data_IF_418559300841
#
_entry.id   IF_418559300841
#
_cell.length_a   1.000
_cell.length_b   1.000
_cell.length_c   1.000
_cell.angle_alpha   90.00
_cell.angle_beta   90.00
_cell.angle_gamma   90.00
#
_symmetry.space_group_name_H-M   'P 1'
#
loop_
_entity.id
_entity.type
_entity.pdbx_description
1 polymer ?
#
# COMPACT_ATOMS: atom_id res chain seq x y z
N UNK A 1 -15.16 -15.75 23.19
CA UNK A 1 -14.77 -14.53 22.93
C UNK A 1 -13.67 -14.49 22.23
N UNK A 2 -13.60 -14.38 20.96
CA UNK A 2 -12.26 -13.99 19.63
C UNK A 2 -11.35 -12.79 20.36
N UNK A 3 -10.45 -12.51 20.53
CA UNK A 3 -9.76 -11.27 21.07
C UNK A 3 -10.20 -10.70 19.34
N UNK A 4 -9.96 -9.44 19.52
CA UNK A 4 -10.53 -8.58 18.29
C UNK A 4 -9.45 -8.01 18.04
N UNK A 5 -8.71 -8.09 16.84
CA UNK A 5 -6.72 -7.76 16.01
C UNK A 5 -7.23 -6.69 15.53
N UNK A 6 -6.12 -5.43 15.95
CA UNK A 6 -6.59 -4.06 14.51
C UNK A 6 -4.83 -4.62 13.66
N UNK A 7 -4.83 -4.89 12.90
CA UNK A 7 -3.82 -4.60 11.73
C UNK A 7 -3.93 -2.64 11.85
N UNK A 8 -2.26 -2.65 12.29
CA UNK A 8 -2.01 -0.98 12.32
C UNK A 8 -0.57 -1.05 11.54
N UNK A 9 -0.76 -0.37 10.23
CA UNK A 9 0.37 -0.11 9.77
C UNK A 9 1.42 0.76 10.30
N UNK A 10 2.48 -0.29 10.49
CA UNK A 10 3.97 0.51 11.16
C UNK A 10 5.16 1.27 10.05
N UNK A 11 4.87 0.49 8.34
CA UNK A 11 5.93 1.02 7.58
C UNK A 11 5.22 0.77 6.48
N UNK A 12 5.79 2.21 5.83
CA UNK A 12 5.39 1.85 4.19
C UNK A 12 6.71 2.16 3.45
N UNK A 13 7.03 0.93 2.86
CA UNK A 13 8.69 1.00 1.86
C UNK A 13 8.05 1.71 0.60
N UNK A 14 8.07 2.60 -0.34
CA UNK A 14 8.04 2.84 -1.61
C UNK A 14 9.51 2.69 -1.66
N UNK A 15 9.56 1.85 -3.20
CA UNK A 15 10.51 1.69 -4.23
C UNK A 15 9.78 2.26 -5.54
N UNK A 16 10.62 3.11 -5.97
CA UNK A 16 10.48 4.86 -6.75
C UNK A 16 11.99 4.27 -7.56
N UNK A 17 11.61 4.35 -8.95
CA UNK A 17 13.00 4.42 -9.95
C UNK A 17 13.19 5.85 -9.70
N UNK A 18 12.76 7.24 -8.92
CA UNK A 18 13.11 8.59 -9.66
C UNK A 18 13.76 9.27 -8.01
N UNK A 19 14.01 10.31 -7.75
CA UNK A 19 14.34 10.71 -6.35
C UNK A 19 13.16 11.61 -5.92
N UNK A 20 12.28 11.83 -6.87
CA UNK A 20 10.92 12.26 -6.24
C UNK A 20 9.41 11.63 -6.58
N UNK A 21 9.20 11.76 -5.50
CA UNK A 21 7.70 10.82 -5.93
C UNK A 21 6.74 11.55 -6.34
N UNK A 22 6.45 11.65 -7.66
CA UNK A 22 5.15 12.17 -7.85
C UNK A 22 4.08 12.35 -6.96
N UNK A 23 2.89 13.47 -7.20
CA UNK A 23 1.66 13.64 -6.20
C UNK A 23 1.15 12.54 -6.31
N UNK A 24 0.50 11.68 -7.10
CA UNK A 24 0.47 10.46 -6.98
C UNK A 24 0.54 9.35 -5.84
N UNK A 25 1.66 9.11 -5.96
CA UNK A 25 2.16 8.60 -5.36
C UNK A 25 2.69 8.88 -3.57
N UNK A 26 2.60 10.10 -3.85
CA UNK A 26 2.95 10.93 -2.39
C UNK A 26 1.64 10.50 -1.49
N UNK A 27 -0.04 11.03 -2.24
CA UNK A 27 -1.22 10.98 -1.45
C UNK A 27 -1.65 9.51 -1.44
N UNK A 28 -1.24 8.15 -2.00
CA UNK A 28 -1.02 6.83 -1.68
C UNK A 28 -0.09 6.64 -0.22
N UNK A 29 0.97 6.86 -0.31
CA UNK A 29 2.08 7.32 0.87
C UNK A 29 0.97 7.63 2.21
N UNK A 30 0.37 8.71 1.87
CA UNK A 30 0.02 9.87 3.05
C UNK A 30 -1.72 9.23 3.29
N UNK A 31 -2.41 8.51 2.22
CA UNK A 31 -3.67 7.60 2.72
C UNK A 31 -3.72 6.59 3.56
N UNK A 32 -2.16 5.86 3.19
CA UNK A 32 -1.76 4.38 3.99
C UNK A 32 -1.59 4.53 4.97
N UNK A 33 -0.65 5.91 5.66
CA UNK A 33 -0.70 6.23 6.92
C UNK A 33 -1.71 7.16 7.96
N UNK A 34 -2.73 7.71 7.20
CA UNK A 34 -4.38 7.76 7.52
C UNK A 34 -5.28 6.41 8.30
N UNK A 35 -4.36 5.36 7.68
CA UNK A 35 -5.00 4.64 7.96
C UNK A 35 -6.09 3.53 6.45
N UNK A 36 -6.08 3.98 5.32
CA UNK A 36 -6.45 3.21 4.43
C UNK A 36 -5.12 1.78 4.05
N UNK A 37 -6.62 1.00 3.57
CA UNK A 37 -5.97 -0.44 3.13
C UNK A 37 -5.52 -0.23 1.64
N UNK A 38 -4.43 -1.02 1.47
CA UNK A 38 -3.79 -1.06 0.18
C UNK A 38 -4.89 -1.30 -1.04
N UNK A 39 -6.07 -2.06 -1.14
CA UNK A 39 -7.23 -2.13 -2.06
C UNK A 39 -7.79 -1.03 -1.98
N UNK A 40 -7.97 -0.18 -1.32
CA UNK A 40 -8.78 1.55 -1.32
C UNK A 40 -7.59 2.25 -2.34
N UNK A 41 -6.30 2.28 -1.78
CA UNK A 41 -5.11 2.76 -2.77
C UNK A 41 -5.17 2.37 -4.05
N UNK A 42 -5.55 0.99 -4.39
CA UNK A 42 -5.11 0.56 -5.48
C UNK A 42 -6.67 0.96 -6.19
N UNK A 43 -7.75 0.89 -6.03
CA UNK A 43 -9.56 1.44 -6.20
C UNK A 43 -8.60 2.80 -6.94
N UNK A 44 -8.55 3.49 -6.23
CA UNK A 44 -8.60 4.58 -6.63
C UNK A 44 -7.43 5.11 -7.36
N UNK A 45 -6.44 4.64 -7.39
CA UNK A 45 -5.66 4.49 -8.41
C UNK A 45 -6.18 4.40 -9.70
N UNK A 46 -6.56 3.15 -9.92
CA UNK A 46 -7.58 2.67 -11.04
C UNK A 46 -8.52 3.47 -11.72
N UNK A 47 -9.23 3.94 -10.75
CA UNK A 47 -10.56 5.18 -10.93
C UNK A 47 -9.63 6.26 -11.20
N UNK A 48 -8.58 6.75 -11.24
CA UNK A 48 -7.76 8.22 -11.66
C UNK A 48 -7.11 7.53 -13.06
N UNK A 49 -7.30 6.37 -13.38
CA UNK A 49 -6.54 5.98 -14.62
C UNK A 49 -5.37 5.45 -14.90
N UNK A 50 -4.70 5.45 -13.46
CA UNK A 50 -3.50 4.44 -12.77
C UNK A 50 -3.68 3.32 -13.38
N UNK A 51 -2.70 2.21 -13.86
CA UNK A 51 -2.56 0.87 -13.04
C UNK A 51 -2.12 0.49 -11.99
N UNK A 52 -3.18 -0.02 -10.82
CA UNK A 52 -2.48 -0.31 -9.54
C UNK A 52 -3.08 -1.76 -9.51
N UNK A 53 -2.12 -2.50 -9.11
CA UNK A 53 -2.59 -4.16 -8.52
C UNK A 53 -1.84 -4.43 -7.27
N UNK A 54 -2.51 -5.34 -6.32
CA UNK A 54 -1.75 -6.07 -5.89
C UNK A 54 -0.94 -7.22 -6.36
N UNK A 55 0.49 -7.35 -5.72
CA UNK A 55 1.21 -8.24 -5.74
C UNK A 55 0.49 -9.33 -5.15
N UNK A 56 0.53 -10.88 -6.21
CA UNK A 56 0.21 -11.82 -5.06
C UNK A 56 1.17 -12.75 -4.60
N UNK A 57 1.17 -11.79 -3.26
CA UNK A 57 2.09 -12.48 -1.99
C UNK A 57 1.60 -13.52 -1.35
N UNK A 58 2.62 -14.42 -0.97
CA UNK A 58 2.60 -16.03 -0.32
C UNK A 58 1.56 -15.97 0.97
N UNK A 59 0.81 -16.36 0.95
CA UNK A 59 -0.08 -16.27 2.40
C UNK A 59 0.61 -16.20 3.52
N UNK A 60 1.91 -15.99 3.31
CA UNK A 60 2.95 -16.09 4.88
C UNK A 60 3.18 -14.91 5.37
N UNK A 61 3.24 -14.00 4.48
CA UNK A 61 3.93 -12.20 4.40
C UNK A 61 2.81 -11.63 5.24
N UNK A 62 3.15 -10.89 6.72
CA UNK A 62 2.82 -10.32 7.37
C UNK A 62 2.96 -8.54 6.43
N UNK A 63 3.12 -8.85 5.14
CA UNK A 63 2.93 -7.60 4.61
C UNK A 63 2.45 -7.50 3.13
N UNK A 64 1.57 -6.69 3.40
CA UNK A 64 0.92 -6.49 1.97
C UNK A 64 1.80 -6.00 0.91
N UNK A 65 2.10 -6.15 -0.08
CA UNK A 65 2.74 -5.08 -1.46
C UNK A 65 1.62 -5.15 -2.34
N UNK A 66 2.08 -3.91 -2.92
CA UNK A 66 1.37 -3.70 -3.84
C UNK A 66 2.08 -2.72 -5.33
N UNK A 67 1.50 -2.47 -6.70
CA UNK A 67 2.64 -1.58 -7.40
C UNK A 67 1.02 -0.93 -7.91
N UNK A 68 1.89 0.48 -8.36
CA UNK A 68 1.05 1.51 -8.96
C UNK A 68 2.18 1.88 -10.52
N UNK A 69 1.34 1.97 -11.19
CA UNK A 69 2.08 2.09 -12.71
C UNK A 69 1.82 3.52 -13.14
N UNK A 70 2.36 4.37 -13.20
CA UNK A 70 1.87 5.70 -13.90
C UNK A 70 1.53 6.18 -14.88
N UNK A 71 3.08 5.25 -15.52
CA UNK A 71 3.32 5.30 -17.70
C UNK A 71 4.25 4.01 -17.73
N UNK A 72 4.57 3.86 -19.19
CA UNK A 72 4.80 2.75 -19.74
C UNK A 72 6.40 2.55 -18.92
N UNK A 73 7.10 3.49 -18.39
CA UNK A 73 8.63 3.48 -17.88
C UNK A 73 8.54 3.56 -16.19
N UNK A 74 7.28 4.20 -15.58
CA UNK A 74 7.29 4.30 -14.07
C UNK A 74 6.45 3.61 -13.52
N UNK A 75 6.95 2.77 -12.46
CA UNK A 75 6.08 1.72 -11.80
C UNK A 75 6.64 1.92 -10.03
N UNK A 76 5.68 2.13 -9.16
CA UNK A 76 5.98 2.34 -7.61
C UNK A 76 5.51 0.92 -7.40
N UNK A 77 6.55 0.65 -6.48
CA UNK A 77 6.44 -0.74 -5.71
C UNK A 77 6.01 -0.35 -4.25
N UNK A 78 5.18 -0.49 -3.33
CA UNK A 78 4.67 -0.60 -2.18
C UNK A 78 4.67 -1.60 -1.25
N UNK A 79 5.03 -1.42 -0.08
CA UNK A 79 5.71 -2.32 0.63
C UNK A 79 5.06 -1.73 2.07
N UNK A 80 3.75 -2.77 2.35
CA UNK A 80 3.21 -2.21 3.32
C UNK A 80 3.12 -3.22 4.58
N UNK A 81 3.93 -3.40 6.06
CA UNK A 81 4.26 -3.60 7.02
C UNK A 81 3.18 -3.26 8.24
N UNK A 82 2.52 -4.49 8.13
CA UNK A 82 1.39 -4.25 9.43
C UNK A 82 1.85 -5.13 10.55
N UNK A 83 2.01 -4.52 12.31
CA UNK A 83 1.56 -5.07 12.83
C UNK A 83 0.10 -5.82 13.66
N UNK A 84 -0.02 -6.89 14.02
CA UNK A 84 -1.06 -7.06 14.95
C UNK A 84 -1.34 -6.48 15.95
N UNK A 85 -2.71 -5.87 16.69
CA UNK A 85 -2.23 -5.02 17.96
C UNK A 85 -3.38 -5.93 18.65
N UNK A 86 -3.62 -6.98 19.72
CA UNK A 86 -4.25 -7.22 20.49
C UNK A 86 -5.04 -5.91 21.22
N UNK A 87 -6.34 -5.88 20.76
CA UNK A 87 -7.57 -4.60 21.49
C UNK A 87 -8.19 -5.75 22.67
N UNK A 88 -7.24 -4.83 24.12
CA UNK A 88 -8.10 -5.20 25.12
C UNK A 88 -9.36 -4.96 25.25
#
# INVERSE_FOLDING_TARGET
>A
MTPRTRRQLVSVEVMWPAQTLPLPLQQAVEALTQGDMPDQIIARMNLQGFQAWREATSPQDEHDIFQIRLDETHEARFLCRYITLPLH
#
